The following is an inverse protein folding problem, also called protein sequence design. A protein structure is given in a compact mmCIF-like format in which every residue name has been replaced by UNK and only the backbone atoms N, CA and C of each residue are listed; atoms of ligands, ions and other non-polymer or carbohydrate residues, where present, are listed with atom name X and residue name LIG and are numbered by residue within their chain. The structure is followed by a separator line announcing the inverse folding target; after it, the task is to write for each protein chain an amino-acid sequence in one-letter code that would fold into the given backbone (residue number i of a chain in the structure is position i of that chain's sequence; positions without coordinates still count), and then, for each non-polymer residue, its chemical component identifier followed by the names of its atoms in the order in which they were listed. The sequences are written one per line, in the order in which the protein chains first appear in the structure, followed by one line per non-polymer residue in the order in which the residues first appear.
data_IF_161794212503
#
_entry.id   IF_161794212503
#
_cell.length_a   1.000
_cell.length_b   1.000
_cell.length_c   1.000
_cell.angle_alpha   90.00
_cell.angle_beta   90.00
_cell.angle_gamma   90.00
#
_symmetry.space_group_name_H-M   'P 1'
#
loop_
_entity.id
_entity.type
_entity.pdbx_description
1 polymer ?
#
# COMPACT_ATOMS: atom_id res chain seq x y z
N UNK A 1 -9.76 15.70 -14.64
CA UNK A 1 -8.30 15.27 -13.83
C UNK A 1 -8.19 13.82 -13.55
N UNK A 2 -7.46 12.99 -14.00
CA UNK A 2 -7.84 11.57 -13.67
C UNK A 2 -7.45 11.11 -12.04
N UNK A 3 -8.56 9.89 -11.82
CA UNK A 3 -8.65 9.38 -10.33
C UNK A 3 -7.15 8.59 -9.87
N UNK A 4 -6.45 9.16 -8.83
CA UNK A 4 -5.19 7.96 -8.71
C UNK A 4 -5.53 7.26 -7.28
N UNK A 5 -5.60 5.70 -7.49
CA UNK A 5 -5.57 4.83 -6.51
C UNK A 5 -4.32 4.02 -6.61
N UNK A 6 -4.33 3.97 -4.66
CA UNK A 6 -3.15 3.16 -4.18
C UNK A 6 -3.60 1.82 -3.94
N UNK A 7 -3.09 0.51 -4.28
CA UNK A 7 -3.41 -0.19 -3.54
C UNK A 7 -2.00 -0.65 -3.03
N UNK A 8 -2.03 -1.26 -2.00
CA UNK A 8 -0.71 -2.50 -1.49
C UNK A 8 -1.57 -3.85 -0.44
N UNK A 9 -0.32 -4.69 -0.31
CA UNK A 9 -0.61 -5.64 0.10
C UNK A 9 0.32 -5.75 1.61
N UNK A 10 -0.61 -5.99 2.84
CA UNK A 10 0.11 -5.79 3.84
C UNK A 10 0.61 -7.44 5.06
N UNK A 11 1.03 -7.74 5.67
CA UNK A 11 1.07 -8.68 6.43
C UNK A 11 1.52 -9.95 6.19
N UNK A 12 1.26 -11.10 6.42
CA UNK A 12 2.36 -12.49 5.92
C UNK A 12 1.36 -12.51 3.96
N UNK A 13 2.29 -13.25 3.19
CA UNK A 13 2.26 -13.32 2.05
C UNK A 13 0.85 -14.78 1.26
N UNK A 14 0.32 -14.53 0.84
CA UNK A 14 -0.78 -15.46 0.26
C UNK A 14 -1.59 -15.97 -0.90
N UNK A 15 -1.63 -16.91 -1.27
CA UNK A 15 -2.77 -17.30 -2.74
C UNK A 15 -3.52 -15.82 -2.84
N UNK A 16 -3.64 -15.70 -3.67
CA UNK A 16 -4.57 -14.75 -4.60
C UNK A 16 -4.62 -13.33 -4.53
N UNK A 17 -3.58 -12.67 -3.84
CA UNK A 17 -3.03 -11.30 -3.49
C UNK A 17 -2.73 -10.57 -5.38
N UNK A 18 -2.17 -11.51 -5.78
CA UNK A 18 -1.75 -10.75 -7.56
C UNK A 18 -3.27 -11.09 -8.39
N UNK A 19 -3.85 -11.58 -7.91
CA UNK A 19 -5.64 -12.09 -8.60
C UNK A 19 -6.58 -10.72 -7.96
N UNK A 20 -6.49 -10.11 -6.76
CA UNK A 20 -7.29 -8.97 -6.36
C UNK A 20 -6.52 -7.66 -7.05
N UNK A 21 -5.15 -7.62 -7.30
CA UNK A 21 -4.30 -6.47 -7.54
C UNK A 21 -4.86 -6.25 -8.70
N UNK A 22 -4.77 -7.65 -9.45
CA UNK A 22 -5.05 -7.21 -11.22
C UNK A 22 -6.46 -6.96 -11.50
N UNK A 23 -7.33 -7.29 -10.48
CA UNK A 23 -8.94 -7.51 -10.31
C UNK A 23 -9.34 -6.02 -10.44
N UNK A 24 -8.86 -5.13 -9.36
CA UNK A 24 -8.10 -3.52 -9.23
C UNK A 24 -8.20 -2.90 -10.43
N UNK A 25 -6.89 -3.39 -11.17
CA UNK A 25 -6.26 -2.63 -11.98
C UNK A 25 -7.47 -2.84 -13.38
N UNK A 26 -7.94 -3.95 -13.76
CA UNK A 26 -8.76 -4.48 -14.80
C UNK A 26 -9.94 -3.63 -14.26
N UNK A 27 -10.40 -3.51 -13.10
CA UNK A 27 -11.83 -2.36 -13.06
C UNK A 27 -11.52 -1.08 -13.29
N UNK A 28 -10.24 -0.50 -12.37
CA UNK A 28 -10.16 0.74 -12.89
C UNK A 28 -10.17 1.03 -14.11
N UNK A 29 -9.79 -0.06 -15.29
CA UNK A 29 -9.44 0.33 -16.84
C UNK A 29 -10.96 1.06 -17.40
N UNK A 30 -11.76 0.05 -16.82
CA UNK A 30 -13.12 0.87 -17.42
C UNK A 30 -13.80 2.19 -17.07
N UNK A 31 -13.23 2.53 -16.00
CA UNK A 31 -13.56 3.97 -15.57
C UNK A 31 -12.11 5.05 -16.58
N UNK A 32 -12.94 5.67 -16.97
CA UNK A 32 -12.30 6.16 -17.61
C UNK A 32 -11.22 7.46 -16.63
N UNK A 33 -10.04 7.69 -17.43
CA UNK A 33 -9.27 8.35 -16.34
C UNK A 33 -9.04 7.87 -14.74
N UNK A 34 -9.06 6.67 -15.00
CA UNK A 34 -8.19 6.33 -13.48
C UNK A 34 -7.25 5.11 -13.46
N UNK A 35 -6.31 5.69 -12.97
CA UNK A 35 -4.69 5.39 -12.85
C UNK A 35 -4.69 4.53 -11.57
N UNK A 36 -4.12 2.90 -11.47
CA UNK A 36 -3.62 2.20 -10.09
C UNK A 36 -2.12 2.35 -9.87
N UNK A 37 -2.00 2.79 -8.97
CA UNK A 37 -0.49 2.59 -8.25
C UNK A 37 -0.25 1.73 -6.97
N UNK A 38 1.13 1.00 -7.28
CA UNK A 38 0.96 0.07 -5.99
C UNK A 38 2.39 0.35 -4.98
N UNK A 39 1.63 0.79 -3.86
CA UNK A 39 3.26 1.04 -2.42
C UNK A 39 3.56 -0.88 -2.90
N UNK A 40 5.17 -1.07 -2.69
CA UNK A 40 5.85 -1.91 -2.78
C UNK A 40 6.07 -1.83 -1.18
N UNK A 41 6.19 -3.18 -0.54
CA UNK A 41 6.37 -3.41 0.61
C UNK A 41 5.05 -2.99 1.89
N UNK A 42 4.24 -2.94 1.73
CA UNK A 42 2.84 -2.11 2.17
C UNK A 42 3.19 -0.70 2.47
N UNK A 43 3.05 -0.19 3.65
CA UNK A 43 3.09 1.39 3.72
C UNK A 43 4.60 1.82 3.49
N UNK A 44 5.60 1.15 3.30
CA UNK A 44 6.65 1.16 3.36
C UNK A 44 7.45 1.92 1.87
N UNK A 45 6.34 1.45 0.78
CA UNK A 45 6.93 2.59 -0.23
C UNK A 45 6.71 3.35 -0.38
N UNK A 46 5.60 4.36 0.80
CA UNK A 46 5.48 5.71 0.50
C UNK A 46 6.36 6.38 1.36
N UNK A 47 6.80 5.44 2.46
CA UNK A 47 7.46 5.93 3.70
C UNK A 47 9.37 5.74 3.40
N UNK A 48 9.30 5.77 2.58
CA UNK A 48 10.86 5.24 2.21
C UNK A 48 11.04 6.70 1.08
N UNK A 49 12.92 6.56 1.24
CA UNK A 49 13.00 8.60 0.81
C UNK A 49 14.43 6.90 -0.16
N UNK A 50 13.77 7.29 -1.70
CA UNK A 50 12.88 7.76 -2.46
C UNK A 50 11.80 7.28 -2.05
N UNK A 51 10.52 7.35 -2.59
CA UNK A 51 9.65 6.73 -2.67
C UNK A 51 9.15 5.61 -3.87
N UNK A 52 8.94 4.14 -3.09
CA UNK A 52 9.06 3.02 -4.17
C UNK A 52 7.28 2.47 -4.39
N UNK A 53 6.51 3.54 -5.39
CA UNK A 53 5.25 3.27 -5.91
C UNK A 53 5.80 3.42 -7.18
N UNK A 54 4.83 2.40 -7.51
CA UNK A 54 4.89 1.68 -9.04
C UNK A 54 3.71 1.66 -10.04
N UNK A 55 3.32 2.06 -10.81
CA UNK A 55 1.84 2.39 -11.62
C UNK A 55 1.85 0.59 -12.38
N UNK A 56 0.51 0.02 -11.68
CA UNK A 56 -0.28 -0.79 -12.04
C UNK A 56 -0.31 -0.72 -14.05
N UNK A 57 0.24 -0.99 -14.73
CA UNK A 57 -0.18 -1.06 -16.11
C UNK A 57 -0.42 -1.84 -16.43
N UNK A 58 -0.98 -2.11 -17.92
CA UNK A 58 -1.99 -3.32 -18.25
C UNK A 58 -0.73 -4.61 -18.62
N UNK A 59 0.53 -4.08 -18.96
CA UNK A 59 1.53 -5.01 -19.44
C UNK A 59 2.13 -5.21 -17.78
N UNK A 60 2.13 -4.49 -16.43
CA UNK A 60 2.60 -5.33 -15.35
C UNK A 60 1.35 -5.88 -14.47
N UNK A 61 0.03 -5.76 -14.86
CA UNK A 61 -1.43 -6.70 -14.73
C UNK A 61 -1.52 -7.51 -15.16
N UNK A 62 -0.70 -8.27 -16.57
CA UNK A 62 -1.13 -9.00 -17.71
C UNK A 62 -0.49 -10.49 -16.48
N UNK A 63 -1.28 -11.43 -16.50
CA UNK A 63 -1.06 -12.58 -15.85
C UNK A 63 -0.94 -12.92 -14.72
N UNK A 64 -0.31 -11.99 -14.09
CA UNK A 64 -0.21 -12.15 -12.74
C UNK A 64 -1.38 -12.95 -11.74
N UNK A 65 -2.82 -13.08 -12.25
CA UNK A 65 -3.57 -13.73 -11.49
C UNK A 65 -3.46 -14.83 -11.58
N UNK A 66 -2.06 -15.78 -12.08
CA UNK A 66 -2.10 -17.11 -11.63
C UNK A 66 -0.70 -17.27 -11.55
N UNK A 67 -0.05 -16.15 -10.94
CA UNK A 67 0.86 -16.44 -9.73
C UNK A 67 0.67 -16.41 -8.81
N UNK A 68 1.29 -16.91 -7.67
CA UNK A 68 1.37 -16.72 -6.58
C UNK A 68 1.85 -15.80 -5.47
N UNK A 69 1.28 -15.43 -4.23
CA UNK A 69 2.27 -14.07 -4.01
C UNK A 69 1.69 -12.63 -4.12
N UNK A 70 2.56 -11.48 -4.18
CA UNK A 70 2.09 -10.49 -4.41
C UNK A 70 3.46 -9.40 -5.60
N UNK A 71 3.49 -8.97 -6.50
CA UNK A 71 4.12 -8.38 -7.20
C UNK A 71 4.25 -7.28 -6.38
N UNK A 72 3.57 -6.58 -5.21
CA UNK A 72 4.17 -5.45 -4.98
C UNK A 72 4.88 -5.80 -3.36
N UNK A 73 4.96 -7.06 -3.56
CA UNK A 73 5.93 -7.92 -1.75
C UNK A 73 4.59 -6.93 -0.60
N UNK A 74 5.25 -7.71 0.38
CA UNK A 74 4.63 -7.65 1.83
C UNK A 74 5.68 -7.46 2.57
N UNK A 75 5.19 -6.95 3.77
CA UNK A 75 5.94 -7.03 5.29
C UNK A 75 4.98 -7.04 6.39
N UNK A 76 5.36 -7.81 7.20
CA UNK A 76 5.05 -7.88 8.54
C UNK A 76 5.96 -6.82 9.76
N UNK A 77 7.24 -6.45 9.55
CA UNK A 77 8.02 -5.98 10.27
C UNK A 77 7.41 -4.63 10.64
N UNK A 78 7.57 -3.40 9.75
CA UNK A 78 7.60 -2.35 9.51
C UNK A 78 5.98 -1.66 9.43
N UNK A 79 5.36 -1.67 10.91
CA UNK A 79 4.07 -0.86 10.86
C UNK A 79 4.05 0.36 11.34
N UNK A 80 3.52 1.27 10.31
CA UNK A 80 3.41 2.59 10.93
C UNK A 80 2.90 3.18 11.51
N UNK A 81 2.49 2.53 12.79
CA UNK A 81 2.16 2.86 14.20
C UNK A 81 2.97 2.29 15.23
N UNK A 82 3.87 1.50 14.73
CA UNK A 82 4.57 0.85 15.46
C UNK A 82 6.54 0.37 14.80
N UNK A 83 6.60 1.63 13.68
CA UNK A 83 7.80 1.71 12.98
C UNK A 83 9.39 1.61 13.78
N UNK A 84 9.58 0.47 13.31
CA UNK A 84 11.01 0.33 14.25
C UNK A 84 12.23 0.89 13.56
N UNK A 85 12.87 2.38 14.83
CA UNK A 85 13.89 2.73 14.37
C UNK A 85 15.23 2.50 14.77
N UNK A 86 16.32 2.11 14.80
CA UNK A 86 17.48 1.68 14.90
C UNK A 86 18.54 2.92 15.52
N UNK A 87 18.38 2.80 16.66
CA UNK A 87 19.11 4.14 17.51
C UNK A 87 20.67 3.85 17.63
N UNK A 88 21.50 4.67 17.47
CA UNK A 88 22.56 4.78 17.05
C UNK A 88 23.62 3.81 18.81
N UNK A 89 22.94 3.39 19.67
CA UNK A 89 23.54 2.50 20.64
C UNK A 89 23.34 0.98 20.05
N UNK A 90 22.44 0.53 18.80
CA UNK A 90 22.37 -0.91 18.37
C UNK A 90 20.90 -0.94 18.80
N UNK A 91 19.79 -0.02 20.00
CA UNK A 91 18.95 -0.66 20.53
C UNK A 91 18.10 -0.16 18.99
N UNK A 92 16.61 -0.78 19.43
CA UNK A 92 15.31 -0.49 18.90
C UNK A 92 14.38 0.22 19.55
N UNK A 93 13.54 1.41 18.86
CA UNK A 93 12.70 2.29 19.45
C UNK A 93 11.75 2.42 18.46
N UNK A 94 10.72 2.31 18.88
CA UNK A 94 9.54 2.34 18.22
C UNK A 94 8.59 3.30 18.01
N UNK A 95 8.06 4.28 16.83
CA UNK A 95 8.17 5.35 16.60
C UNK A 95 6.37 5.22 15.80
N UNK A 96 5.46 6.18 16.05
CA UNK A 96 4.28 6.39 15.63
C UNK A 96 4.29 7.37 14.08
N UNK A 97 4.50 6.79 12.83
CA UNK A 97 4.97 7.22 11.32
C UNK A 97 3.24 7.72 11.01
N UNK A 98 2.50 7.16 11.34
CA UNK A 98 0.67 7.76 11.24
C UNK A 98 0.60 8.47 10.70
N UNK A 99 1.10 10.15 11.18
CA UNK A 99 0.91 11.24 10.73
C UNK A 99 1.61 11.89 9.43
N UNK A 100 2.70 11.28 9.60
CA UNK A 100 3.44 11.60 8.17
C UNK A 100 3.08 10.31 7.36
N UNK A 101 2.40 9.18 7.43
CA UNK A 101 2.05 8.66 6.52
C UNK A 101 0.69 9.09 5.72
N UNK A 102 -0.10 10.17 6.43
CA UNK A 102 -1.07 10.92 6.29
C UNK A 102 -1.35 12.04 4.80
N UNK A 103 -0.06 12.73 5.50
CA UNK A 103 0.88 13.61 4.85
C UNK A 103 1.38 13.30 3.07
N UNK A 104 1.88 12.14 3.88
CA UNK A 104 2.55 12.07 2.26
C UNK A 104 1.39 11.17 1.36
N UNK A 105 0.16 10.75 1.69
CA UNK A 105 -0.53 9.88 0.90
C UNK A 105 -1.63 11.35 0.45
N UNK A 106 -1.59 12.40 1.11
CA UNK A 106 -2.47 13.64 0.60
C UNK A 106 -1.41 14.43 -0.62
N UNK A 107 0.35 14.76 -0.39
CA UNK A 107 0.80 15.46 -1.11
C UNK A 107 0.86 14.27 -2.71
N UNK A 108 0.99 13.28 -2.26
CA UNK A 108 0.61 12.66 -3.40
C UNK A 108 -0.39 12.50 -3.94
N UNK A 109 -1.64 13.04 -3.75
CA UNK A 109 -2.93 12.79 -4.55
C UNK A 109 -3.62 11.79 -4.93
N UNK A 110 -3.83 11.01 -4.03
CA UNK A 110 -4.39 9.56 -4.30
C UNK A 110 -6.21 9.79 -3.58
N UNK A 111 -6.60 9.54 -4.57
CA UNK A 111 -8.12 9.56 -4.00
C UNK A 111 -8.96 8.49 -3.40
N UNK A 112 -8.01 7.33 -3.72
CA UNK A 112 -8.48 5.93 -2.30
C UNK A 112 -7.24 5.27 -2.52
N UNK A 113 -7.40 4.64 -1.05
CA UNK A 113 -5.99 3.56 -0.97
C UNK A 113 -7.28 2.05 -0.77
N UNK A 114 -6.57 1.18 -1.24
CA UNK A 114 -7.20 -0.35 -1.00
C UNK A 114 -5.97 -0.58 -0.27
N UNK A 115 -6.15 -1.45 0.72
CA UNK A 115 -5.35 -1.95 1.51
C UNK A 115 -5.75 -2.97 2.12
N UNK A 116 -4.98 -4.48 1.59
CA UNK A 116 -5.11 -5.65 1.25
C UNK A 116 -4.26 -6.63 2.70
N UNK A 117 -5.05 -6.90 3.27
CA UNK A 117 -3.98 -7.92 4.58
C UNK A 117 -4.69 -8.19 5.30
N UNK A 118 -4.93 -8.71 6.67
CA UNK A 118 -4.97 -9.61 7.34
C UNK A 118 -5.10 -8.38 8.96
N UNK A 119 -5.55 -8.72 10.12
CA UNK A 119 -5.91 -7.98 11.27
C UNK A 119 -4.84 -7.20 11.55
N UNK A 120 -3.29 -6.61 11.36
CA UNK A 120 -3.08 -5.83 11.46
C UNK A 120 -2.96 -5.05 10.26
N UNK A 121 -2.87 -5.37 8.80
CA UNK A 121 -3.59 -4.44 7.89
C UNK A 121 -5.04 -3.41 8.34
N UNK A 122 -5.88 -4.01 8.73
CA UNK A 122 -7.13 -3.73 9.00
C UNK A 122 -7.29 -2.63 10.11
N UNK A 123 -6.54 -3.04 10.98
CA UNK A 123 -6.40 -1.83 12.37
C UNK A 123 -5.37 -0.47 11.82
N UNK A 124 -4.43 -1.10 10.81
CA UNK A 124 -3.98 0.35 10.20
C UNK A 124 -4.97 1.23 9.22
N UNK A 125 -5.88 0.59 8.46
CA UNK A 125 -6.85 1.05 7.83
C UNK A 125 -7.81 1.64 8.36
N UNK A 126 -8.26 0.80 9.61
CA UNK A 126 -9.25 1.90 10.44
C UNK A 126 -8.48 3.02 11.54
N UNK A 127 -7.48 3.00 11.40
CA UNK A 127 -6.89 4.44 11.75
C UNK A 127 -6.52 5.48 10.71
N UNK A 128 -6.01 5.02 9.75
CA UNK A 128 -6.32 6.24 8.83
C UNK A 128 -7.37 6.28 8.56
N UNK A 129 -8.41 5.83 8.30
CA UNK A 129 -9.75 6.32 8.22
C UNK A 129 -10.33 7.31 9.12
N UNK A 130 -10.44 7.00 10.33
CA UNK A 130 -10.11 8.09 11.40
C UNK A 130 -9.31 9.27 11.39
N UNK A 131 -8.18 9.00 10.52
CA UNK A 131 -7.49 10.40 10.19
C UNK A 131 -8.15 10.95 8.53
N UNK A 132 -9.11 10.76 8.08
CA UNK A 132 -9.76 10.94 7.49
C UNK A 132 -9.09 11.09 5.54
N UNK A 133 -8.26 9.27 5.84
CA UNK A 133 -8.06 8.72 4.67
C UNK A 133 -8.94 8.18 4.09
N UNK A 134 -9.33 8.37 2.56
CA UNK A 134 -10.34 7.02 2.25
C UNK A 134 -9.61 5.70 1.87
N UNK A 135 -10.05 5.13 2.76
CA UNK A 135 -9.01 4.02 2.71
C UNK A 135 -10.57 2.79 2.72
N UNK A 136 -10.03 1.59 1.66
CA UNK A 136 -10.80 0.57 2.31
C UNK A 136 -10.29 -1.24 2.17
#
# INVERSE_FOLDING_TARGET
MPKKLLILTGGGDCPGLNAVIRGVAKRARVEKDWVVYGSVEAFNGVLKEPQNIVEITNSVAAGIHVRGGTILKTTNKDNPIKFPVRQDDGTMRFEDRSDELVRRLKELEFDAVINIGGDVSQKISKLLFEKCVNII
#
